data_IF_939387287316
#
_entry.id   IF_939387287316
#
_cell.length_a   1.000
_cell.length_b   1.000
_cell.length_c   1.000
_cell.angle_alpha   90.00
_cell.angle_beta   90.00
_cell.angle_gamma   90.00
#
_symmetry.space_group_name_H-M   'P 1'
#
loop_
_entity.id
_entity.type
_entity.pdbx_description
1 polymer ?
#
# COMPACT_ATOMS: atom_id res chain seq x y z
N UNK A 1 29.52 -12.97 -17.93
CA UNK A 1 28.57 -12.15 -17.85
C UNK A 1 27.68 -12.83 -16.23
N UNK A 2 27.23 -11.73 -15.54
CA UNK A 2 26.63 -11.64 -14.20
C UNK A 2 25.29 -12.38 -14.69
N UNK A 3 25.20 -13.20 -14.17
CA UNK A 3 23.71 -13.91 -13.64
C UNK A 3 22.57 -13.47 -12.46
N UNK A 4 22.05 -12.42 -12.63
CA UNK A 4 21.35 -11.77 -11.72
C UNK A 4 20.13 -13.31 -11.14
N UNK A 5 20.94 -13.66 -10.00
CA UNK A 5 19.42 -14.43 -9.57
C UNK A 5 18.34 -13.86 -8.59
N UNK A 6 16.51 -14.22 -9.27
CA UNK A 6 15.78 -13.66 -9.00
C UNK A 6 15.51 -14.22 -7.58
N UNK A 7 15.78 -12.99 -6.60
CA UNK A 7 15.67 -13.12 -4.80
C UNK A 7 13.72 -13.58 -4.74
N UNK A 8 13.71 -14.40 -4.91
CA UNK A 8 11.98 -15.06 -4.75
C UNK A 8 11.72 -14.52 -3.11
N UNK A 9 11.24 -13.64 -2.97
CA UNK A 9 10.32 -12.98 -1.36
C UNK A 9 9.06 -13.70 -1.42
N UNK A 10 8.99 -14.24 -0.39
CA UNK A 10 7.59 -15.23 0.08
C UNK A 10 6.36 -14.39 -0.16
N UNK A 11 6.42 -13.11 -0.83
CA UNK A 11 5.20 -12.46 -0.15
C UNK A 11 4.49 -12.20 -1.67
N UNK A 12 5.19 -12.94 -2.60
CA UNK A 12 3.92 -12.45 -4.10
C UNK A 12 2.53 -13.42 -4.24
N UNK A 13 2.17 -14.16 -2.96
CA UNK A 13 1.16 -14.95 -3.33
C UNK A 13 0.22 -14.12 -2.99
N UNK A 14 0.11 -13.27 -1.86
CA UNK A 14 -1.10 -12.95 -0.67
C UNK A 14 -1.32 -11.43 -1.39
N UNK A 15 -0.51 -10.06 -2.32
CA UNK A 15 -1.30 -9.23 -3.04
C UNK A 15 -2.55 -9.49 -3.95
N UNK A 16 -2.31 -11.05 -4.78
CA UNK A 16 -3.37 -11.53 -5.36
C UNK A 16 -4.97 -11.95 -5.25
N UNK A 17 -4.76 -12.18 -3.32
CA UNK A 17 -6.31 -12.89 -2.74
C UNK A 17 -7.28 -11.83 -2.11
N UNK A 18 -6.42 -10.76 -1.83
CA UNK A 18 -7.06 -9.84 -0.78
C UNK A 18 -7.85 -8.80 -1.82
N UNK A 19 -7.14 -8.82 -2.75
CA UNK A 19 -7.95 -7.31 -3.61
C UNK A 19 -9.10 -8.23 -4.79
N UNK A 20 -9.31 -9.37 -4.28
CA UNK A 20 -10.35 -9.81 -5.10
C UNK A 20 -11.57 -9.83 -4.16
N UNK A 21 -11.59 -9.73 -2.89
CA UNK A 21 -12.61 -9.71 -2.34
C UNK A 21 -13.31 -8.11 -1.57
N UNK A 22 -12.45 -7.22 -1.60
CA UNK A 22 -13.11 -6.19 -0.86
C UNK A 22 -12.82 -4.88 -1.49
N UNK A 23 -11.84 -4.28 -2.45
CA UNK A 23 -11.81 -2.89 -3.08
C UNK A 23 -10.25 -3.14 -3.54
N UNK A 24 -10.22 -3.67 -4.54
CA UNK A 24 -9.03 -4.22 -6.04
C UNK A 24 -8.80 -2.89 -5.94
N UNK A 25 -7.56 -2.10 -5.60
CA UNK A 25 -7.11 -1.03 -6.39
C UNK A 25 -5.73 -1.90 -6.92
N UNK A 26 -5.58 -1.34 -8.10
CA UNK A 26 -4.20 -1.95 -8.91
C UNK A 26 -2.84 -1.05 -8.15
N UNK A 27 -2.84 -1.70 -7.65
CA UNK A 27 -1.34 -1.29 -6.58
C UNK A 27 -0.13 -1.80 -7.15
N UNK A 28 0.81 -0.52 -7.23
CA UNK A 28 1.66 -0.82 -8.04
C UNK A 28 2.77 -2.42 -7.11
N UNK A 29 3.12 -3.36 -7.19
CA UNK A 29 4.23 -3.99 -6.86
C UNK A 29 4.72 -3.57 -5.72
N UNK A 30 5.11 -3.91 -4.40
CA UNK A 30 6.27 -3.26 -3.26
C UNK A 30 6.13 -1.92 -3.15
N UNK A 31 4.82 -1.37 -3.45
CA UNK A 31 4.52 0.15 -3.06
C UNK A 31 4.87 0.12 -1.33
N UNK A 32 4.51 -1.10 -0.32
CA UNK A 32 4.03 -0.73 0.93
C UNK A 32 5.73 -1.38 1.74
N UNK A 33 6.97 -1.43 0.56
CA UNK A 33 8.52 -1.12 1.14
C UNK A 33 9.12 -0.32 0.92
N UNK A 34 8.55 0.70 0.05
CA UNK A 34 9.23 1.90 0.38
C UNK A 34 9.63 2.51 1.30
N UNK A 35 10.65 2.99 1.89
CA UNK A 35 11.25 3.93 2.42
C UNK A 35 10.98 5.12 3.09
N UNK A 36 10.07 5.93 2.17
CA UNK A 36 9.59 6.89 1.60
C UNK A 36 8.13 7.15 1.60
N UNK A 37 7.40 7.84 3.28
CA UNK A 37 6.07 7.60 3.36
C UNK A 37 5.17 8.37 2.77
N UNK A 38 5.72 9.37 1.96
CA UNK A 38 5.24 10.57 0.92
C UNK A 38 4.98 9.47 -0.61
N UNK A 39 5.76 8.76 -0.54
CA UNK A 39 5.60 7.89 -2.25
C UNK A 39 4.56 6.65 -1.82
N UNK A 40 4.77 5.99 -0.49
CA UNK A 40 3.34 5.36 -0.11
C UNK A 40 2.10 6.05 -0.22
N UNK A 41 2.04 7.08 0.24
CA UNK A 41 0.74 7.26 0.22
C UNK A 41 0.33 8.31 -1.46
N UNK A 42 1.31 8.89 -1.61
CA UNK A 42 0.74 9.68 -2.85
C UNK A 42 0.63 7.92 -4.41
N UNK A 43 0.94 6.98 -4.26
CA UNK A 43 1.15 5.72 -4.94
C UNK A 43 -0.47 4.95 -4.51
N UNK A 44 -0.73 4.96 -2.99
CA UNK A 44 -2.18 4.55 -2.82
C UNK A 44 -3.22 5.36 -3.18
N UNK A 45 -3.19 6.93 -3.06
CA UNK A 45 -4.31 7.86 -3.13
C UNK A 45 -4.33 8.04 -5.30
N UNK A 46 -3.07 7.31 -6.25
CA UNK A 46 -3.43 7.34 -7.16
C UNK A 46 -4.07 5.86 -7.56
N UNK A 47 -3.67 5.27 -7.18
CA UNK A 47 -4.07 3.63 -7.39
C UNK A 47 -5.89 3.80 -6.41
N UNK A 48 -6.03 4.14 -6.02
CA UNK A 48 -7.22 4.53 -5.10
C UNK A 48 -8.01 5.49 -6.75
N UNK A 49 -7.66 6.38 -6.80
CA UNK A 49 -8.58 7.70 -7.20
C UNK A 49 -8.62 6.73 -8.82
N UNK A 50 -7.73 5.92 -9.27
CA UNK A 50 -8.07 5.26 -10.62
C UNK A 50 -8.91 3.85 -10.82
N UNK A 51 -9.02 3.80 -9.33
CA UNK A 51 -10.05 1.91 -9.29
C UNK A 51 -11.44 2.36 -9.38
N UNK A 52 -11.90 1.83 -10.36
CA UNK A 52 -13.55 2.05 -11.02
C UNK A 52 -14.31 0.84 -10.01
N UNK A 53 -13.50 -0.01 -9.33
CA UNK A 53 -14.41 -0.65 -8.59
C UNK A 53 -14.45 -0.58 -7.16
N UNK A 54 -13.72 0.30 -6.74
CA UNK A 54 -14.46 0.69 -5.56
C UNK A 54 -15.67 1.22 -4.98
N UNK A 55 -16.22 0.73 -3.55
CA UNK A 55 -17.60 0.50 -2.64
C UNK A 55 -17.39 2.15 -2.42
N UNK A 56 -16.03 2.51 -1.95
CA UNK A 56 -15.85 3.90 -0.59
C UNK A 56 -15.25 4.95 -1.31
N UNK A 57 -15.26 5.74 -0.80
CA UNK A 57 -14.40 7.12 -1.29
C UNK A 57 -12.87 6.35 -1.45
N UNK A 58 -12.09 7.01 -2.25
CA UNK A 58 -10.72 7.30 -3.10
C UNK A 58 -9.76 7.10 -1.28
N UNK A 59 -10.29 8.03 -0.26
CA UNK A 59 -9.51 8.21 1.01
C UNK A 59 -9.79 7.04 1.54
N UNK A 60 -10.86 6.79 1.82
CA UNK A 60 -11.66 5.30 2.60
C UNK A 60 -10.63 4.03 2.04
N UNK A 61 -10.65 3.98 0.88
CA UNK A 61 -9.99 3.00 0.30
C UNK A 61 -8.50 2.74 -0.05
N UNK A 62 -8.42 4.00 0.25
CA UNK A 62 -6.69 3.91 0.23
C UNK A 62 -6.13 3.65 1.77
N UNK A 63 -6.72 4.39 2.87
CA UNK A 63 -6.36 4.06 4.30
C UNK A 63 -6.53 2.85 4.61
N UNK A 64 -7.83 2.10 4.27
CA UNK A 64 -8.16 0.87 4.95
C UNK A 64 -7.39 -0.17 3.97
N UNK A 65 -6.81 0.05 2.72
CA UNK A 65 -5.68 -0.88 2.42
C UNK A 65 -3.94 -0.72 3.34
N UNK A 66 -3.80 0.28 3.78
CA UNK A 66 -2.38 0.48 4.37
C UNK A 66 -3.14 -0.03 5.52
N UNK A 67 -3.66 -0.06 6.15
CA UNK A 67 -4.46 -0.53 7.72
C UNK A 67 -4.37 -1.89 7.38
N UNK A 68 -4.98 -2.76 6.44
CA UNK A 68 -4.81 -3.67 6.16
C UNK A 68 -3.41 -4.44 6.01
N UNK A 69 -2.45 -4.15 5.13
CA UNK A 69 -1.28 -4.43 5.05
C UNK A 69 -0.56 -4.30 6.13
N UNK A 70 -0.65 -3.63 7.12
CA UNK A 70 0.25 -3.27 8.64
C UNK A 70 -0.07 -4.17 8.95
N UNK A 71 -1.80 -4.58 9.41
CA UNK A 71 -2.55 -5.42 10.38
C UNK A 71 -2.02 -7.11 9.74
N UNK A 72 -1.92 -7.14 8.57
CA UNK A 72 -1.61 -8.43 8.24
C UNK A 72 -0.24 -8.78 8.15
N UNK A 73 0.86 -7.84 7.91
CA UNK A 73 2.32 -7.80 7.82
C UNK A 73 2.81 -8.12 9.41
N UNK A 74 1.53 -7.34 10.20
CA UNK A 74 2.17 -7.94 11.68
C UNK A 74 3.38 -7.73 12.34
N UNK A 75 3.87 -9.02 13.02
CA UNK A 75 4.98 -9.02 13.16
C UNK A 75 6.59 -9.42 12.57
N UNK A 76 5.90 -9.48 11.13
CA UNK A 76 7.19 -8.83 10.09
C UNK A 76 7.92 -8.59 9.23
N UNK A 77 6.59 -6.88 9.91
CA UNK A 77 7.44 -5.88 9.68
C UNK A 77 8.37 -5.68 10.90
N UNK A 78 9.33 -4.61 10.64
CA UNK A 78 10.13 -3.85 11.03
C UNK A 78 9.68 -2.58 12.22
N UNK A 79 10.62 -1.97 12.92
CA UNK A 79 9.81 -1.23 13.87
C UNK A 79 9.84 -0.19 13.01
N UNK A 80 11.00 -0.15 11.83
CA UNK A 80 11.26 1.04 11.30
C UNK A 80 10.13 0.94 9.89
N UNK A 81 9.66 -0.11 9.00
CA UNK A 81 8.76 0.11 8.50
C UNK A 81 7.62 0.24 9.24
N UNK A 82 7.23 -0.45 10.19
CA UNK A 82 6.17 0.00 11.37
C UNK A 82 6.07 1.66 11.32
N UNK A 83 6.97 1.93 11.13
CA UNK A 83 6.49 3.75 11.09
C UNK A 83 6.70 4.48 10.67
N UNK A 84 7.59 3.98 8.91
CA UNK A 84 7.39 4.76 7.88
C UNK A 84 5.42 4.78 7.33
N UNK A 85 5.23 3.65 7.63
CA UNK A 85 3.79 2.84 7.26
C UNK A 85 2.88 3.81 8.30
N UNK A 86 2.99 3.96 9.09
CA UNK A 86 2.11 5.00 10.28
C UNK A 86 2.75 6.40 9.78
N UNK A 87 3.89 6.89 9.14
CA UNK A 87 3.48 8.41 8.78
C UNK A 87 2.79 8.24 7.38
N UNK A 88 2.92 7.08 6.43
CA UNK A 88 2.43 7.34 5.43
C UNK A 88 0.73 7.68 5.38
N UNK A 89 0.26 7.06 6.83
CA UNK A 89 -1.19 7.29 7.03
C UNK A 89 -1.64 8.88 7.09
N UNK A 90 -0.49 9.45 7.68
CA UNK A 90 -0.71 11.25 8.10
C UNK A 90 -0.48 11.72 6.75
N UNK A 91 0.78 11.28 5.98
CA UNK A 91 0.87 11.63 4.57
C UNK A 91 -0.60 11.61 3.57
N UNK A 92 -1.09 10.63 3.93
CA UNK A 92 -2.77 9.77 3.23
C UNK A 92 -3.57 11.49 3.44
N UNK A 93 -3.52 11.51 4.82
CA UNK A 93 -4.85 12.69 5.13
C UNK A 93 -4.07 13.93 4.64
N UNK A 94 -3.49 14.16 4.58
CA UNK A 94 -2.56 15.06 4.67
C UNK A 94 -3.08 15.79 2.47
N UNK A 95 -2.53 14.66 1.65
CA UNK A 95 -2.52 15.29 0.71
C UNK A 95 -4.55 14.63 0.08
N UNK A 96 -5.34 14.12 0.91
CA UNK A 96 -7.02 14.32 0.41
C UNK A 96 -7.61 15.33 1.26
N UNK A 97 -7.00 15.77 2.17
CA UNK A 97 -7.08 17.31 2.64
C UNK A 97 -7.13 18.33 1.94
N UNK A 98 -5.89 18.02 1.15
CA UNK A 98 -5.70 19.35 0.17
C UNK A 98 -6.08 18.79 -1.13
N UNK A 99 -6.61 18.09 -1.57
CA UNK A 99 -7.61 17.97 -2.65
C UNK A 99 -8.93 17.77 -2.50
N UNK A 100 -9.58 18.22 -1.38
CA UNK A 100 -11.06 18.51 -1.44
C UNK A 100 -10.92 20.11 -1.30
#
# INVERSE_FOLDING_TARGET
MARETPKHSPGHRWSHRVTQSSNALDLEPEVFTLADPGKIARSLKRSAEASRRRKSSPFQSAMSMLNFYINRAGRGLSAKQKRILTQAKTELRRLFSRSD
#
